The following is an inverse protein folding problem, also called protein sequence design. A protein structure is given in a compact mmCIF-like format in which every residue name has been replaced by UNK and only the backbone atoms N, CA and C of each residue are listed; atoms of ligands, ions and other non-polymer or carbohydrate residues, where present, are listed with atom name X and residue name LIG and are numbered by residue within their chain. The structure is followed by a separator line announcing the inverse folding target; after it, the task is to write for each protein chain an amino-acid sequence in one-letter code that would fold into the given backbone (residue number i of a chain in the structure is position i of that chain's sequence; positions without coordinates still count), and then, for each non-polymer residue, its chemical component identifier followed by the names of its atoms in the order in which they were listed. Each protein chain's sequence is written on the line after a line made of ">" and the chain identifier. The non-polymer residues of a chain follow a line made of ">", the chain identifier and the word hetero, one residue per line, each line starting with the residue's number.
data_IF_944330179816
#
_entry.id   IF_944330179816
#
_cell.length_a   1.000
_cell.length_b   1.000
_cell.length_c   1.000
_cell.angle_alpha   90.00
_cell.angle_beta   90.00
_cell.angle_gamma   90.00
#
_symmetry.space_group_name_H-M   'P 1'
#
loop_
_entity.id
_entity.type
_entity.pdbx_description
1 polymer ?
#
# COMPACT_ATOMS: atom_id res chain seq x y z
N UNK A 1 -4.61 -3.39 -16.63
CA UNK A 1 -5.88 -4.19 -15.48
C UNK A 1 -5.02 -4.98 -14.58
N UNK A 2 -4.24 -5.62 -14.40
CA UNK A 2 -3.52 -6.53 -13.45
C UNK A 2 -3.33 -5.73 -12.23
N UNK A 3 -2.43 -4.49 -12.32
CA UNK A 3 -2.18 -3.98 -10.68
C UNK A 3 -3.96 -3.30 -10.15
N UNK A 4 -4.75 -3.13 -11.02
CA UNK A 4 -6.06 -2.72 -10.38
C UNK A 4 -6.59 -4.52 -9.46
N UNK A 5 -6.31 -5.30 -10.18
CA UNK A 5 -7.07 -6.60 -9.54
C UNK A 5 -6.19 -7.07 -8.37
N UNK A 6 -4.93 -6.79 -8.38
CA UNK A 6 -3.83 -7.18 -7.47
C UNK A 6 -4.24 -6.39 -6.53
N UNK A 7 -4.58 -4.46 -6.73
CA UNK A 7 -4.79 -3.80 -5.47
C UNK A 7 -6.09 -4.39 -4.98
N UNK A 8 -7.39 -4.61 -5.85
CA UNK A 8 -8.93 -4.98 -5.65
C UNK A 8 -8.72 -6.27 -4.28
N UNK A 9 -7.70 -7.08 -4.71
CA UNK A 9 -7.39 -8.06 -3.96
C UNK A 9 -6.53 -7.94 -2.79
N UNK A 10 -5.46 -6.98 -2.76
CA UNK A 10 -4.63 -7.28 -1.54
C UNK A 10 -4.65 -5.11 -1.42
N UNK A 11 -5.81 -4.70 -1.06
CA UNK A 11 -6.07 -3.31 -0.66
C UNK A 11 -4.90 -2.24 -0.47
N UNK A 12 -4.65 -2.97 1.02
CA UNK A 12 -3.62 -2.61 2.12
C UNK A 12 -2.25 -2.70 1.62
N UNK A 13 -1.91 -3.38 0.55
CA UNK A 13 -0.46 -3.48 0.28
C UNK A 13 -0.07 -2.01 -0.22
N UNK A 14 -0.86 -1.27 -0.91
CA UNK A 14 -0.08 0.02 -1.32
C UNK A 14 -0.07 1.10 -0.08
N UNK A 15 -0.78 1.01 0.74
CA UNK A 15 -0.86 1.90 2.23
C UNK A 15 0.97 0.97 2.62
N UNK A 16 0.89 0.22 3.20
CA UNK A 16 2.33 -0.35 3.41
C UNK A 16 3.59 0.30 2.73
N UNK A 17 3.70 -0.42 1.09
CA UNK A 17 4.75 0.00 0.42
C UNK A 17 4.74 1.95 0.42
N UNK A 18 3.71 2.97 0.81
CA UNK A 18 3.59 3.98 0.73
C UNK A 18 4.66 4.73 2.32
N UNK A 19 4.33 3.73 3.19
CA UNK A 19 4.81 4.00 4.73
C UNK A 19 5.87 3.55 4.65
N UNK A 20 6.49 1.95 3.85
CA UNK A 20 7.99 1.85 3.37
C UNK A 20 8.76 2.62 3.41
N UNK A 21 8.47 4.01 2.81
CA UNK A 21 8.97 5.03 2.34
C UNK A 21 9.64 6.23 3.09
N UNK A 22 8.62 6.11 4.33
CA UNK A 22 8.61 7.51 5.26
C UNK A 22 9.44 6.94 6.34
N UNK A 23 10.26 7.67 6.59
CA UNK A 23 11.51 7.10 7.72
C UNK A 23 10.60 7.35 9.10
N UNK A 24 10.74 6.39 10.23
CA UNK A 24 10.40 6.73 11.18
C UNK A 24 10.52 8.00 11.52
N UNK A 25 10.88 8.70 11.76
CA UNK A 25 11.52 9.93 12.50
C UNK A 25 10.66 10.72 11.78
N UNK A 26 10.30 10.95 10.55
CA UNK A 26 9.32 11.83 9.99
C UNK A 26 8.12 11.43 9.72
N UNK A 27 7.35 10.13 10.49
CA UNK A 27 6.12 9.94 10.31
C UNK A 27 5.58 10.43 11.14
N UNK A 28 5.79 11.05 12.22
CA UNK A 28 4.70 11.64 13.03
C UNK A 28 4.22 12.78 12.32
N UNK A 29 5.23 13.29 11.54
CA UNK A 29 4.93 14.76 10.91
C UNK A 29 4.23 14.75 9.53
N UNK A 30 4.67 13.42 8.88
CA UNK A 30 4.10 13.08 7.33
C UNK A 30 2.96 12.19 6.79
N UNK A 31 2.76 11.34 8.20
CA UNK A 31 1.44 10.27 8.04
C UNK A 31 0.43 10.79 7.21
N UNK A 32 -0.33 11.95 7.99
CA UNK A 32 -1.58 12.00 7.02
C UNK A 32 -1.12 12.56 5.70
N UNK A 33 -0.44 12.97 5.28
CA UNK A 33 -0.03 13.51 3.98
C UNK A 33 -0.33 11.95 2.99
N UNK A 34 -0.30 10.71 3.26
CA UNK A 34 -0.49 9.74 2.94
C UNK A 34 -1.67 8.79 1.71
N UNK A 35 -2.35 9.20 2.52
CA UNK A 35 -4.08 8.68 2.04
C UNK A 35 -3.69 9.89 0.44
N UNK A 36 -3.42 10.67 0.51
CA UNK A 36 -3.66 11.97 -0.59
C UNK A 36 -2.37 11.49 -1.43
N UNK A 37 -1.12 11.38 -1.16
CA UNK A 37 -0.49 10.36 -2.02
C UNK A 37 -0.25 9.02 -2.86
N UNK A 38 -0.98 8.28 -2.06
CA UNK A 38 -1.96 6.91 -2.55
C UNK A 38 -3.08 7.73 -4.06
N UNK A 39 -3.51 8.78 -3.33
CA UNK A 39 -4.85 9.09 -4.56
C UNK A 39 -4.20 10.25 -5.63
N UNK A 40 -3.38 10.54 -5.47
CA UNK A 40 -2.16 11.16 -6.24
C UNK A 40 -1.28 9.79 -7.07
N UNK A 41 -1.26 9.24 -6.71
CA UNK A 41 -0.16 7.66 -7.62
C UNK A 41 -1.56 7.08 -8.16
N UNK A 42 -2.62 6.66 -7.87
CA UNK A 42 -3.48 6.20 -8.69
C UNK A 42 -4.20 7.19 -9.91
N UNK A 43 -4.43 8.43 -9.22
CA UNK A 43 -4.69 9.67 -10.52
C UNK A 43 -3.81 9.51 -11.56
N UNK A 44 -2.34 9.47 -11.54
CA UNK A 44 -1.53 9.62 -12.91
C UNK A 44 -1.62 7.92 -13.65
N UNK A 45 -2.37 7.28 -12.95
CA UNK A 45 -2.43 5.64 -14.15
C UNK A 45 -3.80 6.22 -14.47
N UNK A 46 -5.08 6.92 -13.70
CA UNK A 46 -6.68 6.89 -14.47
C UNK A 46 -6.03 8.00 -15.87
N UNK A 47 -5.36 9.05 -15.40
CA UNK A 47 -5.04 10.34 -16.56
C UNK A 47 -4.43 9.44 -17.66
N UNK A 48 -3.37 8.78 -17.20
CA UNK A 48 -2.92 7.81 -18.49
C UNK A 48 -3.69 7.14 -19.20
N UNK A 49 -4.33 6.13 -18.82
CA UNK A 49 -5.40 5.36 -19.01
C UNK A 49 -6.32 6.42 -19.92
N UNK A 50 -7.00 7.90 -19.34
CA UNK A 50 -7.93 8.18 -20.05
C UNK A 50 -7.21 9.17 -21.60
N UNK A 51 -5.87 9.58 -21.62
CA UNK A 51 -4.87 10.19 -22.82
C UNK A 51 -5.10 8.58 -24.06
N UNK A 52 -4.71 7.90 -23.12
CA UNK A 52 -4.78 6.59 -23.87
C UNK A 52 -5.73 6.18 -24.84
N UNK A 53 -7.47 5.83 -24.11
CA UNK A 53 -8.40 5.78 -24.63
C UNK A 53 -9.57 6.19 -24.98
N UNK A 54 -9.24 7.11 -24.62
CA UNK A 54 -10.48 8.40 -24.66
C UNK A 54 -9.95 9.36 -25.24
N UNK A 55 -9.20 9.99 -24.80
CA UNK A 55 -8.61 11.56 -25.29
C UNK A 55 -7.01 11.45 -26.98
N UNK A 56 -7.38 9.93 -26.60
CA UNK A 56 -6.48 9.44 -28.19
C UNK A 56 -4.62 10.05 -27.92
N UNK A 57 -4.13 10.73 -26.27
CA UNK A 57 -3.17 11.65 -26.90
C UNK A 57 -1.82 10.52 -26.05
N UNK A 58 -1.21 9.65 -27.11
CA UNK A 58 -0.17 9.15 -27.07
C UNK A 58 1.13 9.43 -25.98
N UNK A 59 1.33 10.70 -26.34
CA UNK A 59 2.34 11.31 -25.49
C UNK A 59 1.93 11.77 -24.64
N UNK A 60 0.81 12.40 -23.89
CA UNK A 60 0.23 12.53 -22.65
C UNK A 60 0.51 11.33 -21.59
N UNK A 61 -0.55 10.27 -22.44
CA UNK A 61 -0.44 9.00 -21.70
C UNK A 61 0.99 8.17 -21.57
N UNK A 62 1.75 8.54 -22.62
CA UNK A 62 2.98 8.01 -21.98
C UNK A 62 3.72 8.99 -20.82
N UNK A 63 3.28 10.21 -20.96
CA UNK A 63 4.04 10.80 -19.67
C UNK A 63 3.43 10.60 -18.20
N UNK A 64 2.19 10.43 -18.04
CA UNK A 64 1.33 10.06 -16.95
C UNK A 64 1.89 8.46 -16.92
N UNK A 65 1.62 7.88 -17.48
CA UNK A 65 1.94 6.18 -17.42
C UNK A 65 2.84 6.01 -17.07
N UNK A 66 4.16 6.80 -17.90
CA UNK A 66 5.36 6.29 -17.43
C UNK A 66 5.75 6.74 -15.75
N UNK A 67 4.97 7.71 -15.33
CA UNK A 67 5.67 8.52 -14.01
C UNK A 67 4.54 7.10 -12.94
N UNK A 68 3.77 7.01 -13.12
CA UNK A 68 2.92 5.92 -12.67
C UNK A 68 3.59 4.86 -12.87
N UNK A 69 4.12 3.95 -13.86
CA UNK A 69 4.94 2.48 -13.49
C UNK A 69 6.63 2.60 -12.73
N UNK A 70 7.20 4.37 -13.00
CA UNK A 70 7.84 4.66 -11.95
C UNK A 70 8.14 4.34 -10.88
N UNK A 71 7.14 5.19 -10.37
CA UNK A 71 6.37 5.08 -8.88
C UNK A 71 6.21 3.70 -8.48
N UNK A 72 5.64 3.02 -8.99
CA UNK A 72 5.05 1.77 -8.40
C UNK A 72 6.31 0.38 -8.62
N UNK A 73 7.18 0.69 -9.65
CA UNK A 73 8.90 0.02 -9.80
C UNK A 73 9.71 0.00 -8.70
N UNK A 74 9.60 1.47 -8.25
CA UNK A 74 10.73 1.78 -7.32
C UNK A 74 9.90 1.56 -6.03
N UNK A 75 8.57 1.88 -5.77
CA UNK A 75 8.02 1.86 -4.34
C UNK A 75 7.75 0.44 -3.75
N UNK A 76 7.91 -0.57 -4.99
CA UNK A 76 7.41 -1.74 -4.54
C UNK A 76 9.14 -2.50 -4.45
N UNK A 77 10.13 -2.13 -5.14
CA UNK A 77 11.59 -2.63 -4.95
C UNK A 77 11.83 -1.84 -3.69
N UNK A 78 11.40 -0.63 -3.09
CA UNK A 78 12.40 0.02 -1.96
C UNK A 78 11.44 -1.00 -0.19
N UNK A 79 10.26 -1.35 -0.71
CA UNK A 79 9.29 -1.86 0.12
C UNK A 79 10.08 -3.60 -0.01
N UNK A 80 10.47 -4.36 -0.96
CA UNK A 80 10.98 -5.17 -0.10
C UNK A 80 12.17 -5.09 0.03
N UNK A 81 12.95 -4.76 -0.17
CA UNK A 81 14.12 -3.89 0.52
C UNK A 81 14.30 -3.96 1.75
N UNK A 82 13.03 -3.14 1.94
CA UNK A 82 12.31 -2.54 3.68
C UNK A 82 12.01 -3.81 4.10
N UNK A 83 11.24 -4.69 3.57
CA UNK A 83 10.49 -6.34 4.52
C UNK A 83 11.86 -7.25 4.62
N UNK A 84 12.87 -7.19 3.78
CA UNK A 84 14.20 -8.15 3.68
C UNK A 84 15.12 -7.85 5.03
N UNK A 85 14.92 -6.87 5.27
CA UNK A 85 15.63 -5.84 6.47
C UNK A 85 15.11 -6.20 8.02
N UNK A 86 13.75 -6.42 8.03
CA UNK A 86 13.08 -6.95 8.80
C UNK A 86 12.57 -8.06 9.08
N UNK A 87 12.26 -8.45 10.16
CA UNK A 87 11.55 -9.78 10.44
C UNK A 87 9.98 -9.58 10.45
N UNK A 88 9.77 -10.04 9.50
CA UNK A 88 8.00 -9.93 8.83
C UNK A 88 8.04 -11.01 8.11
N UNK A 89 6.69 -12.11 8.88
CA UNK A 89 6.25 -13.58 8.73
C UNK A 89 5.06 -12.54 7.33
N UNK A 90 5.26 -12.41 6.34
CA UNK A 90 4.22 -12.14 5.53
C UNK A 90 4.61 -12.45 4.04
N UNK A 91 4.94 -13.79 3.25
CA UNK A 91 5.82 -14.35 2.31
C UNK A 91 4.36 -13.71 0.94
N UNK A 92 2.82 -13.66 1.61
CA UNK A 92 1.92 -13.49 0.56
C UNK A 92 2.13 -11.65 0.18
N UNK A 93 2.69 -11.10 1.19
CA UNK A 93 3.44 -9.16 1.02
C UNK A 93 4.67 -9.42 -0.43
N UNK A 94 5.50 -10.11 -0.09
CA UNK A 94 6.44 -10.63 -1.16
C UNK A 94 6.03 -10.95 -2.58
N UNK A 95 4.73 -12.01 -2.74
CA UNK A 95 4.55 -12.23 -3.77
C UNK A 95 3.59 -10.51 -4.81
N UNK A 96 2.75 -10.40 -3.41
CA UNK A 96 2.32 -9.08 -3.96
C UNK A 96 3.16 -7.74 -4.82
N UNK A 97 4.35 -7.66 -3.68
CA UNK A 97 4.69 -6.60 -3.79
C UNK A 97 5.89 -7.12 -5.45
N UNK A 98 6.49 -8.13 -5.80
CA UNK A 98 7.09 -8.56 -6.63
C UNK A 98 6.14 -8.49 -7.59
N UNK A 99 5.24 -9.18 -7.82
CA UNK A 99 3.49 -8.86 -9.07
C UNK A 99 4.00 -7.08 -9.24
N UNK A 100 3.28 -6.19 -8.18
CA UNK A 100 3.03 -4.78 -9.19
C UNK A 100 4.73 -4.39 -9.42
N UNK A 101 6.18 -4.89 -9.01
CA UNK A 101 6.98 -4.21 -9.32
C UNK A 101 7.29 -5.12 -10.85
N UNK A 102 6.67 -6.04 -10.93
CA UNK A 102 6.64 -7.10 -12.49
C UNK A 102 6.47 -6.24 -13.57
N UNK A 103 4.70 -6.68 -12.63
CA UNK A 103 3.42 -5.40 -13.57
C UNK A 103 4.37 -3.92 -13.74
N UNK A 104 4.60 -3.08 -13.15
CA UNK A 104 5.11 -2.07 -13.75
C UNK A 104 6.10 -1.64 -14.34
N UNK A 105 7.29 -2.92 -14.54
CA UNK A 105 8.37 -2.95 -14.94
C UNK A 105 7.99 -3.51 -16.59
N UNK A 106 7.30 -4.29 -16.49
CA UNK A 106 6.38 -4.54 -18.33
C UNK A 106 5.73 -3.31 -18.79
N UNK A 107 4.51 -2.55 -17.70
CA UNK A 107 4.11 -1.27 -18.03
C UNK A 107 5.30 -0.08 -18.48
N UNK A 108 5.87 -0.10 -17.91
CA UNK A 108 7.32 1.05 -18.21
C UNK A 108 7.87 0.53 -19.60
N UNK A 109 7.90 -0.55 -19.44
CA UNK A 109 8.44 -1.33 -20.95
C UNK A 109 7.76 -0.96 -22.39
N UNK A 110 6.17 -1.17 -21.58
CA UNK A 110 5.42 -0.85 -23.42
C UNK A 110 5.26 0.55 -23.53
N UNK A 111 5.11 1.50 -21.98
CA UNK A 111 5.50 2.47 -22.74
C UNK A 111 6.54 3.53 -23.04
N UNK A 112 7.73 2.64 -22.87
CA UNK A 112 8.94 3.04 -23.64
C UNK A 112 9.14 3.13 -24.98
N UNK A 113 8.25 1.79 -24.94
CA UNK A 113 8.82 1.01 -26.74
C UNK A 113 7.98 0.90 -27.66
N UNK A 114 6.45 1.39 -26.87
CA UNK A 114 5.25 1.97 -27.88
C UNK A 114 5.47 3.57 -28.78
N UNK A 115 4.74 2.42 -29.77
CA UNK A 115 4.73 3.57 -30.82
C UNK A 115 3.34 4.04 -31.12
N UNK A 116 2.83 4.94 -30.57
CA UNK A 116 1.24 5.26 -30.80
C UNK A 116 -0.07 4.70 -31.44
N UNK A 117 0.37 3.65 -29.74
CA UNK A 117 -0.79 2.78 -29.12
C UNK A 117 -2.03 3.19 -29.28
N UNK A 118 -3.20 3.30 -29.60
CA UNK A 118 -4.49 3.85 -28.90
C UNK A 118 -5.57 2.27 -28.57
N UNK A 119 -6.08 2.92 -27.84
CA UNK A 119 -6.87 1.51 -27.27
C UNK A 119 -7.83 2.44 -27.39
N UNK A 120 -9.01 1.33 -27.79
CA UNK A 120 -10.45 1.14 -27.79
C UNK A 120 -11.08 1.96 -26.35
N UNK A 121 -11.93 3.15 -26.06
CA UNK A 121 -12.47 3.56 -24.94
C UNK A 121 -12.84 2.65 -23.73
N UNK A 122 -13.32 1.51 -24.28
CA UNK A 122 -14.21 0.62 -23.58
C UNK A 122 -13.32 -0.03 -22.06
N UNK A 123 -12.62 -0.54 -22.71
CA UNK A 123 -11.24 -1.28 -21.89
C UNK A 123 -10.45 -0.16 -21.16
N UNK A 124 -10.87 1.12 -21.33
CA UNK A 124 -10.00 2.32 -20.70
C UNK A 124 -10.97 2.36 -19.47
N UNK A 125 -12.12 2.89 -20.34
CA UNK A 125 -13.36 3.36 -19.00
C UNK A 125 -13.37 2.02 -18.18
N UNK A 126 -13.55 0.71 -18.16
CA UNK A 126 -13.02 -0.40 -17.08
C UNK A 126 -12.08 -0.37 -16.23
N UNK A 127 -10.98 -0.25 -16.94
CA UNK A 127 -9.21 -0.14 -16.14
C UNK A 127 -9.25 1.54 -15.52
N UNK A 128 -10.26 2.31 -16.08
CA UNK A 128 -10.03 3.66 -15.30
C UNK A 128 -11.23 3.07 -13.29
N UNK A 129 -12.50 2.63 -14.09
CA UNK A 129 -13.17 2.59 -13.21
C UNK A 129 -12.37 1.67 -11.47
N UNK A 130 -12.29 0.35 -12.21
CA UNK A 130 -11.14 -0.53 -11.42
C UNK A 130 -10.23 0.06 -10.67
N UNK A 131 -9.23 0.82 -11.33
CA UNK A 131 -8.33 1.57 -10.65
C UNK A 131 -8.84 3.17 -10.05
N UNK A 132 -9.88 3.36 -9.93
CA UNK A 132 -10.30 4.45 -8.51
C UNK A 132 -11.14 3.96 -7.85
N UNK A 133 -11.68 2.55 -8.09
CA UNK A 133 -12.29 1.86 -7.04
C UNK A 133 -11.12 1.47 -5.98
N UNK A 134 -10.08 1.49 -6.63
CA UNK A 134 -8.51 1.24 -5.63
C UNK A 134 -8.34 1.78 -5.19
N UNK A 135 -7.96 2.95 -5.66
CA UNK A 135 -7.47 4.66 -5.06
C UNK A 135 -7.99 4.72 -4.17
N UNK A 136 -9.53 4.46 -3.76
CA UNK A 136 -10.71 4.76 -2.84
C UNK A 136 -10.08 4.04 -1.45
N UNK A 137 -10.24 2.31 -1.94
CA UNK A 137 -9.93 1.68 -1.05
C UNK A 137 -8.43 1.42 0.02
N UNK A 138 -7.33 1.96 -1.00
CA UNK A 138 -5.86 1.86 -0.41
C UNK A 138 -6.45 3.16 0.20
N UNK A 139 -6.71 4.27 -0.18
CA UNK A 139 -6.77 6.02 0.31
C UNK A 139 -7.37 5.63 1.84
N UNK A 140 -8.58 4.77 1.61
CA UNK A 140 -9.54 4.60 3.53
C UNK A 140 -8.90 3.41 3.99
N UNK A 141 -8.15 2.76 3.64
CA UNK A 141 -7.13 1.86 4.22
C UNK A 141 -5.61 2.70 5.42
N UNK A 142 -5.38 3.48 4.19
CA UNK A 142 -4.80 4.08 4.94
C UNK A 142 -4.62 5.35 5.91
N UNK A 143 -6.10 5.63 5.62
CA UNK A 143 -6.18 7.00 6.62
C UNK A 143 -6.75 5.80 7.83
N UNK A 144 -7.06 4.98 8.09
CA UNK A 144 -7.12 4.24 8.89
C UNK A 144 -6.05 3.86 9.99
N UNK A 145 -4.85 3.43 9.08
CA UNK A 145 -3.31 3.30 9.53
C UNK A 145 -2.84 4.25 9.60
N UNK A 146 -3.05 5.47 9.68
CA UNK A 146 -3.10 6.91 9.99
C UNK A 146 -3.43 7.40 11.41
N UNK A 147 -4.88 6.65 11.81
CA UNK A 147 -5.82 7.09 12.53
C UNK A 147 -5.04 6.69 13.86
N UNK A 148 -4.86 5.03 13.68
CA UNK A 148 -4.37 4.23 14.45
C UNK A 148 -2.51 4.73 14.84
N UNK A 149 -1.87 4.99 14.40
CA UNK A 149 -0.82 5.65 14.18
C UNK A 149 -0.80 6.56 15.57
N UNK A 150 -1.63 7.75 15.01
CA UNK A 150 -1.92 9.03 16.04
C UNK A 150 -2.38 8.36 17.16
N UNK A 151 -3.04 7.56 17.26
CA UNK A 151 -3.59 7.19 18.63
C UNK A 151 -3.09 6.68 19.39
N UNK A 152 -2.15 5.31 18.70
CA UNK A 152 -0.87 4.92 20.04
C UNK A 152 -0.05 6.25 20.27
N UNK A 153 0.84 6.89 19.54
CA UNK A 153 1.44 8.18 19.77
C UNK A 153 0.86 8.74 21.18
N UNK A 154 -0.56 9.27 21.14
CA UNK A 154 -0.90 10.32 21.83
C UNK A 154 -0.92 9.37 22.87
N UNK A 155 -1.39 7.72 23.23
CA UNK A 155 -1.40 7.10 24.29
C UNK A 155 0.20 6.90 24.85
N UNK A 156 1.14 6.74 23.99
CA UNK A 156 2.18 6.78 24.71
C UNK A 156 2.71 8.09 25.34
N UNK A 157 2.15 9.55 24.61
CA UNK A 157 3.15 10.57 25.35
C UNK A 157 2.03 10.68 26.88
N UNK A 158 0.98 10.11 26.61
CA UNK A 158 0.14 10.65 27.78
C UNK A 158 0.54 9.52 29.04
N UNK A 159 1.26 8.63 28.45
CA UNK A 159 1.55 7.61 29.74
C UNK A 159 2.66 8.69 30.64
N UNK A 160 2.03 8.55 32.35
CA UNK A 160 3.10 8.86 32.89
C UNK A 160 4.46 8.58 33.21
N UNK A 161 6.09 8.82 33.21
CA UNK A 161 6.92 8.26 32.79
C UNK A 161 7.29 7.29 34.08
N UNK A 162 6.48 6.67 34.93
CA UNK A 162 7.11 6.11 36.34
C UNK A 162 5.67 5.30 36.24
N UNK A 163 5.36 5.18 35.20
CA UNK A 163 4.00 4.00 35.61
C UNK A 163 4.79 2.53 35.15
N UNK A 164 5.62 2.30 36.36
CA UNK A 164 5.93 0.35 36.20
C UNK A 164 4.46 0.16 35.97
N UNK A 165 4.65 -0.62 34.78
CA UNK A 165 3.82 -1.11 33.84
C UNK A 165 3.67 -2.97 35.16
N UNK A 166 2.65 -2.51 36.29
CA UNK A 166 3.08 -3.85 36.85
C UNK A 166 1.98 -4.77 36.01
N UNK A 167 2.83 -5.69 35.12
CA UNK A 167 2.18 -6.48 34.63
C UNK A 167 1.75 -7.82 35.59
N UNK A 168 0.74 -7.80 35.68
CA UNK A 168 0.34 -8.70 36.55
C UNK A 168 -0.32 -9.83 36.27
N UNK A 169 1.06 -10.90 35.68
CA UNK A 169 0.89 -12.27 35.68
C UNK A 169 -0.02 -12.67 36.56
N UNK A 170 -0.86 -13.50 35.29
CA UNK A 170 -1.89 -14.35 36.09
C UNK A 170 -1.59 -15.50 36.90
N UNK A 171 -1.94 -15.34 38.25
CA UNK A 171 -1.71 -16.40 39.19
C UNK A 171 -1.98 -17.42 38.97
N UNK A 172 -0.74 -18.35 39.06
CA UNK A 172 -1.03 -19.65 38.62
C UNK A 172 -1.59 -20.49 39.62
N UNK A 173 -2.90 -20.57 39.16
CA UNK A 173 -3.70 -21.15 40.52
C UNK A 173 -3.28 -22.76 39.97
N UNK A 174 -3.09 -23.59 41.20
CA UNK A 174 -2.44 -25.22 40.63
C UNK A 174 -3.94 -25.26 40.12
N UNK A 175 -4.32 -26.18 39.40
CA UNK A 175 -5.53 -27.66 39.00
C UNK A 175 -5.93 -28.11 40.67
N UNK A 176 -6.90 -27.78 40.53
CA UNK A 176 -7.82 -28.84 41.93
C UNK A 176 -7.63 -29.98 41.61
N UNK A 177 -6.94 -30.45 43.44
CA UNK A 177 -6.46 -31.81 43.37
C UNK A 177 -7.52 -32.73 43.45
N UNK A 178 -7.59 -33.44 42.42
CA UNK A 178 -8.50 -34.55 42.74
C UNK A 178 -7.80 -36.03 42.88
N UNK A 179 -7.11 -35.52 44.07
CA UNK A 179 -7.13 -36.97 44.77
C UNK A 179 -8.10 -37.34 46.10
N UNK A 180 -8.20 -38.61 45.75
CA UNK A 180 -8.87 -39.24 47.01
C UNK A 180 -10.85 -39.19 47.56
N UNK A 181 -11.88 -39.74 47.05
CA UNK A 181 -12.64 -40.59 48.35
C UNK A 181 -12.71 -41.62 47.34
N UNK A 182 -12.03 -42.85 48.10
CA UNK A 182 -12.20 -44.45 47.89
C UNK A 182 -14.06 -44.39 47.74
#
# INVERSE_FOLDING_TARGET
>A
MVQAVVNLAFYGFVPVMFFSIVPSSAYRHVAWAVPFLILGYFALGTISLYYLGIATNFKRAKKFGGVYFVFGLLGSLWALLYFMRTPVETPVLFAVLGTWASSSLVGLIIFLKGKGVSVHPAPSVIAITLLSASAFLSAFSAQWLVSDYYVHVKMEENMPKNATIIVAYPEQVPPPNTTTSS
#
